data_IF_927308055454
#
_entry.id   IF_927308055454
#
_cell.length_a   1.000
_cell.length_b   1.000
_cell.length_c   1.000
_cell.angle_alpha   90.00
_cell.angle_beta   90.00
_cell.angle_gamma   90.00
#
_symmetry.space_group_name_H-M   'P 1'
#
loop_
_entity.id
_entity.type
_entity.pdbx_description
1 polymer ?
#
# COMPACT_ATOMS: atom_id res chain seq x y z
N UNK A 1 7.14 13.75 -3.14
CA UNK A 1 5.96 13.63 -3.39
C UNK A 1 4.90 13.86 -4.77
N UNK A 2 5.71 14.41 -5.45
CA UNK A 2 5.09 14.69 -6.88
C UNK A 2 5.27 13.42 -7.76
N UNK A 3 6.41 12.44 -7.39
CA UNK A 3 6.45 11.88 -7.88
C UNK A 3 5.52 10.47 -7.67
N UNK A 4 5.25 10.26 -6.37
CA UNK A 4 4.35 9.42 -6.18
C UNK A 4 2.56 9.71 -6.04
N UNK A 5 2.42 10.87 -6.87
CA UNK A 5 1.01 11.31 -6.86
C UNK A 5 0.01 10.19 -7.64
N UNK A 6 0.16 9.90 -8.62
CA UNK A 6 -0.28 9.05 -9.63
C UNK A 6 -0.62 7.46 -8.78
N UNK A 7 0.12 6.77 -7.59
CA UNK A 7 -0.35 5.82 -7.11
C UNK A 7 -0.99 5.59 -6.16
N UNK A 8 -1.90 7.08 -5.81
CA UNK A 8 -2.62 7.23 -4.54
C UNK A 8 -3.92 6.26 -5.59
N UNK A 9 -5.38 5.56 -4.42
CA UNK A 9 -6.25 4.80 -4.95
C UNK A 9 -6.08 3.68 -5.69
N UNK A 10 -4.66 3.28 -5.32
CA UNK A 10 -4.42 1.71 -6.34
C UNK A 10 -3.70 1.98 -7.83
N UNK A 11 -3.16 3.38 -7.55
CA UNK A 11 -2.51 4.27 -9.14
C UNK A 11 -4.21 4.69 -10.16
N UNK A 12 -4.94 4.84 -9.11
CA UNK A 12 -6.27 5.30 -9.78
C UNK A 12 -7.54 4.29 -10.71
N UNK A 13 -7.00 2.81 -10.15
CA UNK A 13 -7.48 1.83 -10.82
C UNK A 13 -8.17 0.63 -9.57
N UNK A 14 -8.11 1.32 -8.32
CA UNK A 14 -8.29 -0.02 -7.69
C UNK A 14 -7.50 -0.88 -7.62
N UNK A 15 -6.15 -0.65 -7.84
CA UNK A 15 -5.22 -1.79 -7.71
C UNK A 15 -5.05 -1.89 -6.61
N UNK A 16 -3.09 -2.14 -6.09
CA UNK A 16 -2.62 -1.96 -5.18
C UNK A 16 -2.58 -0.64 -4.19
N UNK A 17 -2.98 -0.48 -3.16
CA UNK A 17 -3.55 0.00 -2.23
C UNK A 17 -1.85 0.76 -2.15
N UNK A 18 -2.04 2.54 -2.71
CA UNK A 18 -1.00 3.51 -1.86
C UNK A 18 -0.60 3.07 -1.00
N UNK A 19 -0.80 3.03 0.62
CA UNK A 19 -0.33 2.79 1.16
C UNK A 19 0.79 1.74 1.51
N UNK A 20 0.52 0.66 0.56
CA UNK A 20 1.04 -0.85 0.52
C UNK A 20 2.58 -0.07 -0.45
N UNK A 21 2.09 0.68 -1.15
CA UNK A 21 3.04 1.29 -2.26
C UNK A 21 4.11 2.04 -1.74
N UNK A 22 3.51 2.93 -0.71
CA UNK A 22 4.34 3.83 -0.57
C UNK A 22 5.74 3.18 0.98
N UNK A 23 5.12 2.56 1.36
CA UNK A 23 5.61 1.46 2.26
C UNK A 23 6.81 0.31 1.99
N UNK A 24 6.19 0.13 0.40
CA UNK A 24 7.51 -0.59 -0.15
C UNK A 24 8.74 -0.02 -0.98
N UNK A 25 8.09 1.41 -0.83
CA UNK A 25 9.41 2.45 -1.20
C UNK A 25 10.25 2.51 -0.08
N UNK A 26 9.45 2.80 1.24
CA UNK A 26 10.39 3.13 2.80
C UNK A 26 11.39 1.98 2.97
N UNK A 27 10.68 0.26 2.79
CA UNK A 27 11.39 -0.74 2.92
C UNK A 27 12.81 -0.54 1.83
N UNK A 28 12.29 -0.07 0.70
CA UNK A 28 13.52 -0.11 -0.28
C UNK A 28 14.81 0.80 -0.19
N UNK A 29 14.14 1.93 0.48
CA UNK A 29 14.80 3.11 1.00
C UNK A 29 16.01 2.68 1.89
N UNK A 30 15.41 1.90 2.71
CA UNK A 30 16.50 0.70 3.97
C UNK A 30 17.49 -0.40 3.19
N UNK A 31 16.54 -0.83 3.10
CA UNK A 31 16.84 -2.02 2.46
C UNK A 31 16.97 -2.54 1.14
N UNK A 32 16.95 -2.01 0.32
CA UNK A 32 16.81 -1.59 -1.70
C UNK A 32 18.87 -2.29 -1.87
N UNK A 33 18.54 -2.56 -2.75
CA UNK A 33 19.83 -2.79 -3.50
C UNK A 33 19.97 -1.80 -4.49
N UNK A 34 21.24 -1.38 -5.01
CA UNK A 34 21.55 -1.00 -6.20
C UNK A 34 22.48 -1.27 -7.31
N UNK A 35 23.26 -2.25 -6.56
CA UNK A 35 24.30 -3.13 -7.87
C UNK A 35 23.54 -4.47 -8.40
N UNK A 36 23.89 -5.05 -9.46
CA UNK A 36 23.32 -6.27 -9.97
C UNK A 36 24.22 -6.94 -9.21
N UNK A 37 23.59 -8.53 -8.60
CA UNK A 37 24.35 -9.51 -8.10
C UNK A 37 24.52 -9.39 -7.03
N UNK A 38 23.31 -8.77 -6.03
CA UNK A 38 23.43 -8.47 -4.17
C UNK A 38 22.00 -9.41 -4.08
N UNK A 39 22.92 -10.50 -3.55
CA UNK A 39 21.38 -11.33 -3.09
C UNK A 39 20.76 -11.71 -1.93
N UNK A 40 21.82 -11.22 -1.26
CA UNK A 40 21.78 -11.45 -0.21
C UNK A 40 20.69 -9.88 0.43
N UNK A 41 21.09 -8.91 -0.27
CA UNK A 41 20.05 -7.75 0.09
C UNK A 41 18.62 -7.38 -0.12
N UNK A 42 18.62 -8.11 -1.64
CA UNK A 42 17.59 -8.40 -2.49
C UNK A 42 16.75 -9.43 -1.32
N UNK A 43 17.00 -10.38 -0.57
CA UNK A 43 16.50 -11.42 -0.38
C UNK A 43 16.00 -11.05 0.95
N UNK A 44 16.98 -9.82 1.97
CA UNK A 44 16.35 -9.36 3.09
C UNK A 44 14.90 -8.18 2.44
N UNK A 45 14.88 -7.74 1.44
CA UNK A 45 13.96 -7.04 1.29
C UNK A 45 12.71 -7.21 1.00
N UNK A 46 13.11 -8.45 -0.01
CA UNK A 46 11.91 -9.43 -0.36
C UNK A 46 11.23 -10.22 1.11
N UNK A 47 12.03 -10.44 2.08
CA UNK A 47 11.59 -10.79 3.52
C UNK A 47 10.93 -9.67 4.18
N UNK A 48 11.33 -8.80 4.05
CA UNK A 48 10.55 -7.61 4.75
C UNK A 48 9.18 -7.00 3.94
N UNK A 49 9.27 -7.44 2.61
CA UNK A 49 8.30 -7.28 1.99
C UNK A 49 6.98 -7.87 1.79
N UNK A 50 7.08 -9.09 2.38
CA UNK A 50 6.43 -10.29 2.41
C UNK A 50 5.37 -10.25 3.64
N UNK A 51 6.73 -9.91 4.99
CA UNK A 51 5.89 -9.76 6.39
C UNK A 51 5.20 -8.10 6.46
N UNK A 52 5.38 -7.12 5.69
CA UNK A 52 4.69 -6.23 5.48
C UNK A 52 3.32 -6.86 5.16
N UNK A 53 3.14 -7.46 3.93
CA UNK A 53 1.91 -7.52 3.20
C UNK A 53 1.02 -8.68 3.79
N UNK A 54 1.63 -9.01 4.34
CA UNK A 54 1.40 -10.83 5.39
C UNK A 54 0.32 -9.46 6.55
N UNK A 55 0.98 -8.56 7.35
CA UNK A 55 0.80 -7.92 8.33
C UNK A 55 -0.40 -7.21 7.73
N UNK A 56 -0.21 -6.50 6.68
CA UNK A 56 -1.46 -5.23 6.75
C UNK A 56 -2.33 -6.21 6.03
N UNK A 57 -2.74 -7.49 5.23
CA UNK A 57 -3.42 -8.37 4.47
C UNK A 57 -4.42 -8.62 6.02
N UNK A 58 -3.86 -9.02 7.17
CA UNK A 58 -4.73 -9.59 8.21
C UNK A 58 -5.33 -8.48 8.73
N UNK A 59 -4.46 -7.26 8.89
CA UNK A 59 -5.37 -6.04 8.98
C UNK A 59 -6.91 -5.55 8.45
N UNK A 60 -6.75 -5.18 7.35
CA UNK A 60 -7.74 -4.91 6.29
C UNK A 60 -8.30 -5.92 4.84
N UNK A 61 -7.57 -6.93 4.92
CA UNK A 61 -8.19 -8.25 4.13
C UNK A 61 -7.52 -8.34 2.61
N UNK A 62 -6.91 -6.98 2.45
CA UNK A 62 -5.74 -7.25 0.94
C UNK A 62 -5.05 -6.10 0.62
N UNK A 63 -4.22 -6.29 0.14
CA UNK A 63 -3.29 -5.24 -0.49
C UNK A 63 -3.78 -4.64 -1.81
N UNK A 64 -5.24 -4.65 -2.19
CA UNK A 64 -5.84 -4.23 -3.32
C UNK A 64 -6.90 -3.37 -3.01
N UNK A 65 -6.57 -2.22 -3.57
CA UNK A 65 -7.64 -1.05 -3.30
C UNK A 65 -9.26 -1.33 -3.22
N UNK A 66 -9.42 -1.94 -4.50
CA UNK A 66 -11.05 -1.80 -4.65
C UNK A 66 -11.75 -2.82 -3.69
N UNK A 67 -10.56 -4.06 -3.18
CA UNK A 67 -10.72 -4.77 -2.07
C UNK A 67 -10.96 -4.39 -0.89
N UNK A 68 -10.00 -3.47 -0.32
CA UNK A 68 -10.10 -2.95 0.49
C UNK A 68 -11.07 -1.65 0.60
N UNK A 69 -11.95 -1.06 0.14
CA UNK A 69 -12.84 -0.38 0.05
C UNK A 69 -14.39 -1.06 -0.73
N UNK A 70 -13.94 -2.07 -1.00
CA UNK A 70 -15.47 -2.87 -1.25
C UNK A 70 -15.87 -2.54 -2.90
N UNK A 71 -14.91 -1.54 -3.29
CA UNK A 71 -15.65 -0.40 -4.65
C UNK A 71 -14.57 -0.11 -5.56
N UNK A 72 -14.61 0.16 -6.84
CA UNK A 72 -13.63 -0.04 -7.99
C UNK A 72 -14.05 1.71 -7.68
N UNK A 73 -12.68 2.69 -7.36
CA UNK A 73 -12.98 3.97 -7.53
C UNK A 73 -12.59 4.07 -9.36
N UNK A 74 -12.04 3.22 -10.27
CA UNK A 74 -11.86 3.68 -11.33
C UNK A 74 -13.31 3.49 -11.99
N UNK A 75 -14.42 3.16 -11.66
CA UNK A 75 -15.63 3.07 -11.98
C UNK A 75 -16.45 4.08 -11.91
N UNK A 76 -17.10 5.22 -12.40
CA UNK A 76 -17.67 6.60 -11.88
C UNK A 76 -18.82 6.40 -11.21
N UNK A 77 -19.66 5.05 -11.33
CA UNK A 77 -20.97 4.87 -10.10
C UNK A 77 -20.36 4.63 -8.88
N UNK A 78 -19.30 3.67 -8.58
CA UNK A 78 -18.77 3.31 -7.43
C UNK A 78 -17.60 4.15 -6.40
N UNK A 79 -16.99 4.59 -7.90
CA UNK A 79 -16.68 6.23 -6.97
C UNK A 79 -17.43 7.29 -6.34
N UNK A 80 -18.74 7.31 -6.95
CA UNK A 80 -19.64 8.30 -6.53
C UNK A 80 -20.32 7.27 -4.98
N UNK A 81 -20.35 6.55 -4.98
CA UNK A 81 -20.41 5.51 -3.67
C UNK A 81 -19.91 5.43 -2.48
N UNK A 82 -18.40 5.60 -2.69
CA UNK A 82 -17.35 5.77 -2.09
C UNK A 82 -17.00 6.84 -1.44
N UNK A 83 -17.52 7.79 -2.52
CA UNK A 83 -17.50 9.50 -1.65
C UNK A 83 -18.70 9.52 -1.01
N UNK A 84 -19.88 9.42 -1.15
CA UNK A 84 -21.50 9.34 -0.17
C UNK A 84 -21.08 8.74 0.95
N UNK A 85 -20.47 7.63 1.07
CA UNK A 85 -20.51 6.79 2.03
C UNK A 85 -19.32 6.99 2.53
N UNK A 86 -18.36 8.28 2.70
CA UNK A 86 -17.42 8.85 2.82
C UNK A 86 -15.96 8.01 2.80
N UNK A 87 -15.72 7.13 1.96
CA UNK A 87 -14.90 5.54 2.73
C UNK A 87 -13.66 6.14 2.66
N UNK A 88 -13.10 7.11 2.03
CA UNK A 88 -12.05 7.93 1.37
C UNK A 88 -11.55 8.39 2.90
N UNK A 89 -12.30 9.14 3.53
CA UNK A 89 -11.66 9.44 5.23
C UNK A 89 -12.04 8.52 6.32
N UNK A 90 -12.67 7.67 6.03
CA UNK A 90 -13.07 6.31 6.87
C UNK A 90 -11.96 4.95 7.10
N UNK A 91 -12.03 4.94 5.63
CA UNK A 91 -10.87 3.31 5.52
C UNK A 91 -10.10 3.59 5.04
N UNK A 92 -9.59 4.94 4.37
CA UNK A 92 -8.28 5.25 4.06
C UNK A 92 -7.06 5.60 5.11
N UNK A 93 -7.57 6.74 5.86
CA UNK A 93 -7.04 6.60 7.12
C UNK A 93 -6.30 6.06 8.18
N UNK A 94 -7.59 4.93 8.68
CA UNK A 94 -6.99 3.22 9.07
C UNK A 94 -5.62 2.73 7.92
N UNK A 95 -5.91 2.49 7.13
CA UNK A 95 -4.76 2.01 6.30
C UNK A 95 -3.14 2.81 6.54
N UNK A 96 -3.28 3.99 6.37
CA UNK A 96 -2.13 5.12 6.57
C UNK A 96 -1.66 4.82 8.05
N UNK A 97 -2.38 4.87 8.91
CA UNK A 97 -2.05 4.17 10.32
C UNK A 97 -1.34 2.81 10.77
N UNK A 98 -2.27 2.02 9.80
CA UNK A 98 -1.77 0.36 9.74
C UNK A 98 -0.41 0.40 9.22
N UNK A 99 -0.22 0.88 8.36
CA UNK A 99 1.17 1.27 7.78
C UNK A 99 2.29 1.96 8.47
N UNK A 100 1.89 3.12 9.31
CA UNK A 100 3.15 3.98 9.70
C UNK A 100 3.74 2.84 11.20
N UNK A 101 2.74 2.12 11.91
CA UNK A 101 2.61 1.46 13.04
C UNK A 101 3.74 0.02 12.44
N UNK A 102 3.19 -0.83 11.08
CA UNK A 102 4.29 -1.73 10.86
C UNK A 102 5.67 -1.52 10.41
N UNK A 103 5.63 -0.23 9.80
CA UNK A 103 7.06 0.67 9.66
C UNK A 103 7.94 0.68 10.47
N UNK A 104 7.08 1.05 11.56
CA UNK A 104 7.90 1.41 13.00
C UNK A 104 8.55 0.20 13.60
N UNK A 105 7.73 -0.74 13.27
CA UNK A 105 8.16 -2.29 13.87
C UNK A 105 9.06 -2.72 12.44
N UNK A 106 9.28 -2.47 11.27
CA UNK A 106 9.81 -3.04 10.68
C UNK A 106 11.38 -2.43 10.07
N UNK A 107 11.18 -0.84 10.36
CA UNK A 107 12.62 -0.15 10.29
C UNK A 107 13.43 0.16 11.16
#
# INVERSE_FOLDING_TARGET
LSLSAAFGGGMWQGRTCGCVVAALMALGYKYGYSEPGSTAQKNELLAKKAEFERRFTEAHKSVVCREILEHDLSKPEEMAQIMEKNLLFTVCPKAVCTTCALLDDLL
#
